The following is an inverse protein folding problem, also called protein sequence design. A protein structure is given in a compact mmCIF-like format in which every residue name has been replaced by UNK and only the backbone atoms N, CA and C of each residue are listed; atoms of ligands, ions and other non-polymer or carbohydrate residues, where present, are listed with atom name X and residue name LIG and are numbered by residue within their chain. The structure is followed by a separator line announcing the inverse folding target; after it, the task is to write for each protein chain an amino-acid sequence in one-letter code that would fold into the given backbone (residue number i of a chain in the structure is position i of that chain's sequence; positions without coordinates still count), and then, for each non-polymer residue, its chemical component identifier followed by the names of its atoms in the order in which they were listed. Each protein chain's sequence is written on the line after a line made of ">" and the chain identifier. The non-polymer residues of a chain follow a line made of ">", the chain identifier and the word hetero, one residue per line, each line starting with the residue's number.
data_IF_076295183676
#
_entry.id   IF_076295183676
#
_cell.length_a   1.000
_cell.length_b   1.000
_cell.length_c   1.000
_cell.angle_alpha   90.00
_cell.angle_beta   90.00
_cell.angle_gamma   90.00
#
_symmetry.space_group_name_H-M   'P 1'
#
loop_
_entity.id
_entity.type
_entity.pdbx_description
1 polymer ?
#
# COMPACT_ATOMS: atom_id res chain seq x y z
N UNK A 1 9.07 13.26 2.50
CA UNK A 1 7.59 12.47 1.58
C UNK A 1 6.80 12.33 2.58
N UNK A 2 5.39 12.44 1.80
CA UNK A 2 4.32 11.91 2.42
C UNK A 2 2.89 11.29 1.84
N UNK A 3 2.41 10.48 2.30
CA UNK A 3 1.13 9.75 1.57
C UNK A 3 0.32 9.99 2.29
N UNK A 4 -1.36 9.92 2.21
CA UNK A 4 -1.94 10.83 0.44
C UNK A 4 -1.24 11.66 0.46
N UNK A 5 -1.32 12.38 -0.63
CA UNK A 5 -0.87 13.83 -0.83
C UNK A 5 -1.83 14.41 -0.32
N UNK A 6 -1.47 15.85 -0.06
CA UNK A 6 -2.08 16.64 0.82
C UNK A 6 -1.60 18.25 0.32
N UNK A 7 -1.97 19.66 0.80
CA UNK A 7 -1.70 20.66 0.35
C UNK A 7 -0.76 21.17 1.99
N UNK A 8 -0.92 20.64 3.15
CA UNK A 8 0.06 20.82 4.28
C UNK A 8 1.24 19.91 4.63
N UNK A 9 2.40 20.32 5.34
CA UNK A 9 3.54 19.37 5.32
C UNK A 9 2.96 18.97 6.51
N UNK A 10 3.01 17.51 6.99
CA UNK A 10 2.51 16.38 7.81
C UNK A 10 4.12 16.77 9.01
N UNK A 11 5.19 17.23 8.54
CA UNK A 11 6.25 17.11 10.16
C UNK A 11 5.41 18.66 10.53
N UNK A 12 5.59 18.40 12.04
CA UNK A 12 5.01 18.94 13.14
C UNK A 12 5.69 20.19 13.20
N UNK A 13 6.52 20.10 13.07
CA UNK A 13 7.58 21.81 13.36
C UNK A 13 7.88 22.35 11.56
N UNK A 14 6.93 22.47 10.67
CA UNK A 14 7.01 22.71 8.90
C UNK A 14 6.15 23.79 9.46
N UNK A 15 4.66 23.32 9.04
CA UNK A 15 3.20 24.52 8.78
C UNK A 15 3.67 25.16 7.36
N UNK A 16 4.28 24.22 6.66
CA UNK A 16 4.14 24.85 5.05
C UNK A 16 2.76 24.13 4.51
N UNK A 17 2.55 25.26 4.01
CA UNK A 17 1.37 25.06 2.84
C UNK A 17 1.61 25.30 1.05
N UNK A 18 0.73 24.16 0.42
CA UNK A 18 1.05 24.78 -1.04
C UNK A 18 2.61 24.65 -1.35
N UNK A 19 3.86 23.95 -0.46
CA UNK A 19 5.09 23.65 -1.13
C UNK A 19 5.07 22.29 -1.48
N UNK A 20 4.53 21.55 -1.55
CA UNK A 20 4.65 19.71 -2.08
C UNK A 20 4.49 19.79 -3.30
N UNK A 21 5.90 18.97 -3.91
CA UNK A 21 6.27 18.78 -5.39
C UNK A 21 5.98 17.50 -5.61
N UNK A 22 5.22 16.82 -6.62
CA UNK A 22 4.70 15.64 -6.93
C UNK A 22 5.97 14.69 -6.93
N UNK A 23 5.78 13.75 -6.30
CA UNK A 23 7.11 12.44 -5.83
C UNK A 23 5.60 11.17 -6.31
N UNK A 24 7.31 10.61 -7.26
CA UNK A 24 6.45 9.24 -7.64
C UNK A 24 7.07 7.69 -6.80
N UNK A 25 6.24 7.48 -6.20
CA UNK A 25 6.17 6.15 -5.28
C UNK A 25 5.97 4.74 -5.85
N UNK A 26 5.63 5.04 -6.89
CA UNK A 26 5.30 3.73 -7.80
C UNK A 26 6.45 2.40 -7.95
N UNK A 27 7.84 2.99 -7.75
CA UNK A 27 8.90 2.05 -8.23
C UNK A 27 9.57 2.22 -7.06
N UNK A 28 9.13 3.13 -5.52
CA UNK A 28 9.87 3.17 -4.43
C UNK A 28 9.53 1.49 -3.82
N UNK A 29 10.67 0.55 -3.11
CA UNK A 29 10.26 -0.44 -2.10
C UNK A 29 10.12 0.48 -1.08
N UNK A 30 8.49 -0.61 -0.42
CA UNK A 30 8.39 -0.52 1.01
C UNK A 30 8.77 -1.67 2.07
N UNK A 31 8.45 -1.28 2.91
CA UNK A 31 8.24 -2.31 4.25
C UNK A 31 7.38 -2.76 5.01
N UNK A 32 6.50 -3.70 5.29
CA UNK A 32 5.15 -4.08 6.03
C UNK A 32 6.03 -3.61 7.88
N UNK A 33 5.30 -2.21 7.99
CA UNK A 33 5.07 -1.85 9.72
C UNK A 33 4.12 -2.58 10.40
N UNK A 34 2.84 -3.20 9.55
CA UNK A 34 2.03 -3.91 10.66
C UNK A 34 1.10 -4.72 9.34
N UNK A 35 0.69 -5.54 9.63
CA UNK A 35 -0.79 -6.47 8.56
C UNK A 35 -0.91 -7.08 9.76
N UNK A 36 -1.96 -8.04 8.92
CA UNK A 36 -3.42 -8.96 9.30
C UNK A 36 -3.87 -9.70 8.47
N UNK A 37 -4.14 -10.82 8.35
CA UNK A 37 -4.98 -11.59 7.82
C UNK A 37 -6.57 -11.68 8.21
N UNK A 38 -7.73 -11.50 7.24
CA UNK A 38 -8.98 -11.27 8.05
C UNK A 38 -9.72 -12.40 7.13
N UNK A 39 -10.36 -13.34 7.74
CA UNK A 39 -11.26 -13.91 7.11
C UNK A 39 -12.63 -13.48 7.46
N UNK A 40 -13.26 -12.15 7.74
CA UNK A 40 -14.29 -11.68 7.98
C UNK A 40 -15.06 -11.34 7.07
N UNK A 41 -13.80 -10.11 6.59
CA UNK A 41 -14.15 -9.79 5.82
C UNK A 41 -14.48 -10.20 3.86
N UNK A 42 -15.28 -9.81 3.58
CA UNK A 42 -15.39 -10.39 1.99
C UNK A 42 -13.87 -10.17 1.22
N UNK A 43 -13.97 -10.83 0.92
CA UNK A 43 -12.25 -11.20 -0.42
C UNK A 43 -12.76 -12.28 -1.17
N UNK A 44 -12.12 -12.04 -2.56
CA UNK A 44 -12.18 -12.89 -3.67
C UNK A 44 -11.21 -14.17 -3.44
N UNK A 45 -10.30 -13.61 -2.76
CA UNK A 45 -9.10 -14.95 -2.43
C UNK A 45 -9.10 -14.68 -0.40
N UNK A 46 -9.28 -15.50 0.20
CA UNK A 46 -9.35 -15.00 1.17
C UNK A 46 -8.53 -16.23 2.01
N UNK A 47 -7.47 -15.75 3.25
CA UNK A 47 -7.82 -14.48 4.15
C UNK A 47 -7.45 -12.74 3.62
N UNK A 48 -8.11 -12.32 3.79
CA UNK A 48 -8.03 -10.66 2.96
C UNK A 48 -6.86 -10.35 3.67
N UNK A 49 -5.52 -10.10 2.91
CA UNK A 49 -4.32 -9.85 3.67
C UNK A 49 -4.13 -8.09 3.70
N UNK A 50 -3.75 -7.61 4.35
CA UNK A 50 -3.90 -6.15 4.53
C UNK A 50 -2.61 -5.57 5.55
N UNK A 51 -2.48 -4.33 5.11
CA UNK A 51 -1.46 -3.73 6.43
C UNK A 51 -1.20 -2.51 6.17
N UNK A 52 -0.44 -1.47 6.84
CA UNK A 52 0.61 -0.70 7.13
C UNK A 52 2.00 -1.09 6.37
N UNK A 53 1.82 -0.21 5.44
CA UNK A 53 3.49 -0.16 4.18
C UNK A 53 4.02 1.04 4.55
N UNK A 54 4.81 1.14 5.02
CA UNK A 54 6.67 2.45 5.09
C UNK A 54 7.11 2.35 3.60
N UNK A 55 6.97 3.85 3.32
CA UNK A 55 8.06 3.57 1.98
C UNK A 55 9.22 4.18 2.31
N UNK A 56 10.19 3.38 1.64
CA UNK A 56 11.62 4.26 1.22
C UNK A 56 11.81 5.76 1.21
N UNK A 57 12.34 6.82 1.89
CA UNK A 57 12.42 7.96 2.16
C UNK A 57 10.74 8.58 2.91
N UNK A 58 10.07 8.25 3.23
CA UNK A 58 8.74 7.86 4.57
C UNK A 58 7.49 8.17 3.60
N UNK A 59 6.84 8.28 4.35
CA UNK A 59 4.87 8.37 3.99
C UNK A 59 5.06 7.35 4.08
N UNK A 60 3.80 6.64 4.07
CA UNK A 60 2.99 5.63 4.58
C UNK A 60 1.29 5.09 3.99
N UNK A 61 1.26 4.17 3.43
CA UNK A 61 -0.32 3.37 3.43
C UNK A 61 -0.78 2.25 3.63
N UNK A 62 -2.22 2.24 3.96
CA UNK A 62 -2.65 1.10 4.23
C UNK A 62 -2.90 0.83 2.85
N UNK A 63 -2.43 -0.53 2.42
CA UNK A 63 -2.50 -1.45 1.34
C UNK A 63 -2.88 -2.89 1.46
N UNK A 64 -4.01 -3.24 0.71
CA UNK A 64 -4.01 -4.54 0.34
C UNK A 64 -2.88 -5.44 0.05
N UNK A 65 -2.55 -6.33 0.43
CA UNK A 65 -1.49 -7.43 -0.05
C UNK A 65 -2.03 -8.70 -1.33
N UNK A 66 -1.39 -8.79 -2.16
CA UNK A 66 -1.50 -9.98 -3.05
C UNK A 66 -0.22 -10.79 -3.04
N UNK A 67 -0.21 -11.94 -4.19
CA UNK A 67 0.73 -12.87 -3.90
C UNK A 67 1.44 -13.59 -2.91
N UNK A 68 0.70 -13.50 -2.11
CA UNK A 68 1.32 -13.79 -0.46
C UNK A 68 0.45 -14.95 0.02
N UNK A 69 0.77 -16.17 0.47
CA UNK A 69 0.06 -17.05 1.34
C UNK A 69 -0.54 -16.67 3.16
N UNK A 70 -0.99 -17.29 3.55
CA UNK A 70 -1.32 -17.55 4.95
C UNK A 70 0.11 -17.89 5.72
N UNK A 71 0.78 -16.64 6.44
CA UNK A 71 2.10 -16.87 7.14
C UNK A 71 2.78 -16.54 6.67
N UNK A 72 2.49 -16.27 4.87
CA UNK A 72 4.11 -15.83 4.45
C UNK A 72 4.10 -14.34 4.44
N UNK A 73 4.08 -13.42 5.35
CA UNK A 73 3.99 -12.20 5.51
C UNK A 73 4.64 -11.95 6.86
N UNK A 74 5.81 -11.11 7.18
CA UNK A 74 5.96 -10.70 8.11
C UNK A 74 6.77 -9.01 8.46
N UNK A 75 6.57 -8.63 9.56
CA UNK A 75 6.62 -7.02 9.97
C UNK A 75 8.51 -7.21 9.72
N UNK A 76 8.76 -5.58 9.02
CA UNK A 76 9.91 -5.82 8.15
C UNK A 76 10.39 -6.02 6.52
N UNK A 77 9.27 -7.20 5.92
CA UNK A 77 9.37 -7.52 4.99
C UNK A 77 9.40 -6.68 3.82
N UNK A 78 10.41 -6.86 2.52
CA UNK A 78 10.41 -6.05 1.50
C UNK A 78 9.71 -6.16 0.66
N UNK A 79 8.83 -5.26 0.32
CA UNK A 79 7.31 -5.43 -0.42
C UNK A 79 7.87 -4.49 -1.78
N UNK A 80 7.02 -4.28 -3.06
CA UNK A 80 6.61 -3.58 -3.80
C UNK A 80 5.57 -3.80 -4.32
N UNK A 81 5.49 -2.01 -5.04
CA UNK A 81 3.54 -1.32 -5.29
C UNK A 81 3.44 -2.41 -6.58
N UNK A 82 2.27 -2.84 -6.78
CA UNK A 82 1.65 -3.50 -7.88
C UNK A 82 0.14 -3.13 -8.51
N UNK A 83 -0.02 -2.61 -9.39
CA UNK A 83 -1.19 -2.51 -10.32
C UNK A 83 -2.04 -3.33 -10.18
N UNK A 84 -3.11 -3.66 -9.43
CA UNK A 84 -4.14 -4.30 -9.18
C UNK A 84 -5.33 -3.98 -9.37
N UNK A 85 -6.43 -4.95 -9.71
CA UNK A 85 -7.84 -4.64 -9.07
C UNK A 85 -7.85 -4.54 -7.59
N UNK A 86 -8.54 -3.50 -7.48
CA UNK A 86 -9.22 -3.55 -6.07
C UNK A 86 -10.08 -3.69 -5.76
N UNK A 87 -11.18 -3.66 -6.95
CA UNK A 87 -12.38 -3.94 -6.39
C UNK A 87 -13.22 -3.71 -7.43
N UNK A 88 -14.54 -4.56 -7.92
CA UNK A 88 -15.43 -4.37 -8.94
C UNK A 88 -16.78 -3.70 -8.54
N UNK A 89 -17.11 -2.72 -9.06
CA UNK A 89 -18.14 -1.92 -9.05
C UNK A 89 -19.32 -2.16 -9.74
N UNK A 90 -20.21 -3.42 -9.55
CA UNK A 90 -20.99 -3.84 -10.55
C UNK A 90 -22.23 -3.13 -10.79
N UNK A 91 -23.17 -2.08 -10.16
CA UNK A 91 -23.61 -1.17 -10.36
C UNK A 91 -23.37 -0.10 -11.49
N UNK A 92 -22.14 0.14 -11.06
CA UNK A 92 -21.63 1.05 -12.70
C UNK A 92 -20.96 0.06 -13.58
N UNK A 93 -20.65 -0.98 -13.01
CA UNK A 93 -19.89 -1.69 -14.29
C UNK A 93 -18.70 -1.56 -14.43
N UNK A 94 -17.92 -1.02 -13.72
CA UNK A 94 -16.42 -0.53 -13.47
C UNK A 94 -15.60 -0.66 -12.77
N UNK A 95 -14.25 -1.77 -13.01
CA UNK A 95 -13.00 -1.37 -12.17
C UNK A 95 -12.27 -0.74 -11.90
N UNK A 96 -12.61 -0.70 -9.83
CA UNK A 96 -12.09 0.32 -9.33
C UNK A 96 -10.09 -0.41 -9.53
N UNK A 97 -9.18 0.14 -10.58
CA UNK A 97 -7.48 -0.52 -9.61
C UNK A 97 -7.13 0.68 -8.81
N UNK A 98 -6.24 -0.19 -8.23
CA UNK A 98 -5.44 0.61 -7.01
C UNK A 98 -4.22 -0.48 -7.26
N UNK A 99 -2.77 0.92 -6.09
CA UNK A 99 -2.10 -0.05 -5.99
C UNK A 99 -1.92 -1.20 -5.05
N UNK A 100 -1.34 -2.34 -4.93
CA UNK A 100 -1.48 -3.19 -3.51
C UNK A 100 0.03 -3.56 -3.56
N UNK A 101 0.37 -3.85 -2.00
CA UNK A 101 1.46 -4.59 -1.88
C UNK A 101 1.59 -6.63 -2.30
N UNK A 102 2.93 -6.67 -2.64
CA UNK A 102 3.52 -8.10 -3.32
C UNK A 102 5.01 -7.96 -2.77
N UNK A 103 5.34 -9.10 -2.23
CA UNK A 103 6.36 -9.40 -1.96
C UNK A 103 7.42 -8.92 -3.08
N UNK A 104 8.90 -9.03 -2.63
CA UNK A 104 10.12 -8.19 -4.01
C UNK A 104 10.63 -9.66 -4.22
N UNK A 105 10.35 -10.20 -5.71
CA UNK A 105 10.79 -11.50 -6.22
C UNK A 105 12.12 -11.27 -6.17
N UNK A 106 12.79 -11.58 -4.85
CA UNK A 106 14.76 -11.90 -5.26
C UNK A 106 14.87 -11.80 -6.78
N UNK A 107 15.38 -11.35 -7.91
CA UNK A 107 16.15 -11.80 -9.01
C UNK A 107 17.55 -12.04 -9.00
N UNK A 108 17.28 -13.71 -8.69
CA UNK A 108 18.35 -14.68 -9.12
C UNK A 108 19.46 -13.88 -9.95
#
# INVERSE_FOLDING_TARGET
>A
VQFPKSRICVNPNCGAINTQEDYKMSESSATILSWTADNLTYAPDPPHHFGMVTFEGGGRMMADFTDVDEGGVAVGDEFRLVFRIKAADERRNFNKYFWKAAPKVQTA
#
